data_IF_881742275433
#
_entry.id   IF_881742275433
#
_cell.length_a   1.000
_cell.length_b   1.000
_cell.length_c   1.000
_cell.angle_alpha   90.00
_cell.angle_beta   90.00
_cell.angle_gamma   90.00
#
_symmetry.space_group_name_H-M   'P 1'
#
loop_
_entity.id
_entity.type
_entity.pdbx_description
1 polymer ?
#
# COMPACT_ATOMS: atom_id res chain seq x y z
N UNK A 1 36.57 31.98 -19.62
CA UNK A 1 35.73 31.69 -18.37
C UNK A 1 35.16 30.29 -18.18
N UNK A 2 35.44 29.51 -17.85
CA UNK A 2 34.55 27.97 -17.41
C UNK A 2 33.39 27.98 -16.68
N UNK A 3 32.81 27.92 -16.89
CA UNK A 3 31.63 27.96 -16.15
C UNK A 3 31.12 26.58 -15.33
N UNK A 4 32.11 25.82 -14.99
CA UNK A 4 31.96 25.05 -14.84
C UNK A 4 31.96 24.02 -12.97
N UNK A 5 31.99 24.86 -12.13
CA UNK A 5 31.75 24.83 -10.64
C UNK A 5 30.74 25.74 -9.91
N UNK A 6 29.78 25.48 -10.93
CA UNK A 6 28.21 25.59 -9.61
C UNK A 6 28.68 24.27 -8.57
N UNK A 7 29.15 24.99 -7.41
CA UNK A 7 29.46 24.13 -6.42
C UNK A 7 28.19 23.73 -5.95
N UNK A 8 27.49 22.18 -5.93
CA UNK A 8 26.14 21.59 -5.72
C UNK A 8 26.48 21.22 -4.37
N UNK A 9 25.87 21.81 -3.14
CA UNK A 9 25.59 21.61 -2.25
C UNK A 9 26.52 20.00 -1.23
N UNK A 10 27.35 19.59 -1.43
CA UNK A 10 27.77 17.94 -1.44
C UNK A 10 27.03 17.43 -0.23
N UNK A 11 26.01 17.74 0.60
CA UNK A 11 25.34 17.39 1.86
C UNK A 11 23.82 16.86 1.65
N UNK A 12 23.82 16.71 0.37
CA UNK A 12 22.21 15.89 0.09
C UNK A 12 22.69 14.43 0.40
N UNK A 13 22.20 14.02 1.88
CA UNK A 13 21.91 12.83 1.91
C UNK A 13 21.35 11.72 0.64
N UNK A 14 21.51 11.58 -0.05
CA UNK A 14 20.92 10.81 -1.26
C UNK A 14 19.79 9.86 -0.73
N UNK A 15 18.45 10.70 -1.18
CA UNK A 15 17.48 9.52 -0.90
C UNK A 15 17.29 8.44 -1.27
N UNK A 16 18.70 7.94 -1.82
CA UNK A 16 18.86 6.48 -2.59
C UNK A 16 18.86 5.35 -1.52
N UNK A 17 18.32 4.29 -1.92
CA UNK A 17 18.64 3.50 -1.39
C UNK A 17 19.70 2.57 -1.14
N UNK A 18 20.61 2.68 -0.51
CA UNK A 18 21.61 2.03 -0.38
C UNK A 18 21.29 1.13 0.59
N UNK A 19 21.20 -0.42 0.27
CA UNK A 19 20.81 -1.60 0.94
C UNK A 19 22.21 -1.63 1.84
N UNK A 20 22.32 -0.49 2.57
CA UNK A 20 23.95 -0.67 3.56
C UNK A 20 23.65 -2.06 4.28
N UNK A 21 22.67 -3.08 4.56
CA UNK A 21 22.77 -3.98 5.53
C UNK A 21 21.96 -5.29 4.81
N UNK A 22 22.20 -6.42 5.03
CA UNK A 22 21.98 -7.29 4.60
C UNK A 22 20.31 -7.87 5.35
N UNK A 23 20.14 -7.41 6.81
CA UNK A 23 19.16 -7.43 7.25
C UNK A 23 18.23 -6.41 7.14
N UNK A 24 18.66 -5.29 6.54
CA UNK A 24 17.50 -4.72 5.79
C UNK A 24 17.26 -4.55 4.90
N UNK A 25 17.91 -5.34 4.07
CA UNK A 25 17.55 -5.78 2.99
C UNK A 25 16.13 -7.03 2.74
N UNK A 26 16.77 -8.24 3.57
CA UNK A 26 15.81 -9.17 4.43
C UNK A 26 14.61 -8.71 4.63
N UNK A 27 14.33 -8.01 5.48
CA UNK A 27 13.18 -6.77 5.66
C UNK A 27 12.71 -6.62 5.09
N UNK A 28 13.45 -5.74 3.61
CA UNK A 28 12.38 -5.18 2.45
C UNK A 28 11.94 -6.08 1.93
N UNK A 29 12.71 -7.14 1.40
CA UNK A 29 12.40 -8.19 0.40
C UNK A 29 11.10 -8.88 1.16
N UNK A 30 11.21 -9.33 2.36
CA UNK A 30 9.95 -10.13 3.15
C UNK A 30 8.35 -9.22 2.67
N UNK A 31 8.41 -7.95 3.66
CA UNK A 31 7.60 -7.27 3.40
C UNK A 31 6.83 -7.17 2.00
N UNK A 32 7.83 -6.53 0.86
CA UNK A 32 7.54 -6.48 -0.38
C UNK A 32 6.77 -7.41 -0.75
N UNK A 33 7.43 -8.50 -0.41
CA UNK A 33 7.15 -10.28 -1.17
C UNK A 33 5.93 -10.89 -0.98
N UNK A 34 5.29 -10.34 0.82
CA UNK A 34 4.03 -10.91 1.65
C UNK A 34 2.79 -9.73 1.01
N UNK A 35 3.63 -8.56 0.91
CA UNK A 35 2.47 -7.46 0.18
C UNK A 35 1.83 -7.15 -1.44
N UNK A 36 2.77 -8.01 -2.42
CA UNK A 36 2.32 -8.32 -3.56
C UNK A 36 1.68 -9.61 -3.07
N UNK A 37 1.92 -10.78 -2.86
CA UNK A 37 1.27 -11.77 -2.87
C UNK A 37 -0.54 -11.51 -2.02
N UNK A 38 -0.50 -10.45 -1.12
CA UNK A 38 -1.50 -10.24 -0.25
C UNK A 38 -2.38 -9.57 -1.31
N UNK A 39 -1.84 -8.01 -1.83
CA UNK A 39 -2.42 -7.38 -2.67
C UNK A 39 -2.51 -8.49 -4.04
N UNK A 40 -2.29 -8.92 -4.93
CA UNK A 40 -2.65 -10.07 -5.99
C UNK A 40 -3.73 -10.96 -5.46
N UNK A 41 -3.59 -11.68 -4.71
CA UNK A 41 -4.87 -12.51 -3.93
C UNK A 41 -5.90 -11.70 -3.43
N UNK A 42 -5.82 -10.87 -2.85
CA UNK A 42 -7.41 -9.63 -2.64
C UNK A 42 -7.63 -9.50 -4.11
N UNK A 43 -7.06 -8.50 -5.34
CA UNK A 43 -7.49 -8.14 -5.93
C UNK A 43 -8.35 -9.43 -6.90
N UNK A 44 -7.34 -10.46 -7.29
CA UNK A 44 -7.61 -11.76 -7.91
C UNK A 44 -9.04 -11.90 -7.89
N UNK A 45 -9.23 -11.93 -6.39
CA UNK A 45 -10.56 -12.86 -5.51
C UNK A 45 -11.42 -12.00 -5.62
N UNK A 46 -11.67 -10.40 -5.73
CA UNK A 46 -12.28 -9.27 -5.84
C UNK A 46 -12.68 -9.87 -7.31
N UNK A 47 -11.93 -9.59 -8.21
CA UNK A 47 -12.05 -9.84 -9.58
C UNK A 47 -13.05 -10.99 -10.34
N UNK A 48 -13.01 -11.95 -9.67
CA UNK A 48 -13.08 -13.59 -10.02
C UNK A 48 -14.49 -14.06 -9.00
N UNK A 49 -14.63 -13.25 -8.17
CA UNK A 49 -16.09 -13.97 -7.55
C UNK A 49 -17.44 -12.87 -7.41
N UNK A 50 -18.30 -12.95 -8.04
CA UNK A 50 -19.44 -11.99 -8.44
C UNK A 50 -19.74 -11.79 -6.85
N UNK A 51 -19.45 -12.44 -5.59
CA UNK A 51 -19.94 -11.81 -4.38
C UNK A 51 -19.17 -10.65 -3.91
N UNK A 52 -18.32 -10.54 -4.48
CA UNK A 52 -17.60 -9.04 -4.34
C UNK A 52 -17.49 -8.28 -5.08
N UNK A 53 -18.37 -8.20 -6.15
CA UNK A 53 -19.29 -7.16 -7.51
C UNK A 53 -19.94 -5.87 -6.28
N UNK A 54 -20.01 -5.64 -4.82
CA UNK A 54 -20.29 -4.82 -4.70
C UNK A 54 -19.93 -2.93 -4.50
N UNK A 55 -20.33 -2.16 -4.35
CA UNK A 55 -19.51 -1.04 -4.33
C UNK A 55 -18.69 -0.55 -3.65
N UNK A 56 -18.75 -0.89 -2.53
CA UNK A 56 -17.61 -1.30 -1.52
C UNK A 56 -16.53 -2.14 -1.71
N UNK A 57 -16.24 -3.30 -2.02
CA UNK A 57 -15.38 -4.04 -2.71
C UNK A 57 -14.65 -3.62 -3.56
N UNK A 58 -15.53 -2.65 -4.51
CA UNK A 58 -14.71 -2.21 -5.77
C UNK A 58 -14.01 -0.94 -5.23
N UNK A 59 -13.87 0.19 -4.46
CA UNK A 59 -13.29 0.19 -3.76
C UNK A 59 -11.77 -0.16 -2.98
N UNK A 60 -12.26 -1.08 -3.02
CA UNK A 60 -11.00 -1.64 -2.06
C UNK A 60 -10.14 -2.58 -3.00
N UNK A 61 -10.52 -3.19 -4.30
CA UNK A 61 -9.69 -3.57 -5.42
C UNK A 61 -8.94 -2.26 -5.89
N UNK A 62 -9.87 -1.45 -6.01
CA UNK A 62 -8.52 -0.28 -6.56
C UNK A 62 -7.40 0.29 -5.73
N UNK A 63 -8.22 0.57 -3.97
CA UNK A 63 -6.88 0.25 -3.00
C UNK A 63 -5.73 -0.60 -3.28
N UNK A 64 -6.44 -1.64 -3.05
CA UNK A 64 -4.90 -2.90 -3.06
C UNK A 64 -4.42 -2.75 -4.32
N UNK A 65 -4.98 -2.40 -5.65
CA UNK A 65 -4.21 -2.08 -7.03
C UNK A 65 -3.64 -1.10 -6.90
N UNK A 66 -3.41 0.39 -6.23
CA UNK A 66 -2.83 0.92 -5.38
C UNK A 66 -1.56 1.06 -4.97
N UNK A 67 -2.13 0.12 -3.81
CA UNK A 67 -0.94 -0.40 -2.90
C UNK A 67 0.10 -1.45 -3.51
N UNK A 68 -0.29 -2.33 -4.54
CA UNK A 68 0.44 -3.44 -5.38
C UNK A 68 0.89 -2.18 -5.79
N UNK A 69 0.95 -1.11 -7.44
CA UNK A 69 1.67 -0.08 -8.06
C UNK A 69 2.95 0.50 -7.14
N UNK A 70 2.15 0.65 -5.96
CA UNK A 70 3.04 1.28 -5.01
C UNK A 70 4.89 0.34 -4.61
N UNK A 71 3.78 -0.80 -4.49
CA UNK A 71 5.03 -1.86 -4.07
C UNK A 71 6.02 -2.09 -5.33
N UNK A 72 5.36 -2.38 -6.27
CA UNK A 72 6.11 -2.62 -7.96
C UNK A 72 7.12 -1.38 -7.81
N UNK A 73 6.98 -0.29 -7.85
CA UNK A 73 6.98 1.36 -8.27
C UNK A 73 8.76 0.94 -6.90
N UNK A 74 8.64 0.61 -5.78
CA UNK A 74 9.53 0.54 -5.24
C UNK A 74 10.32 -0.57 -5.31
N UNK A 75 10.32 -2.04 -5.59
CA UNK A 75 11.21 -2.51 -6.32
C UNK A 75 12.06 -2.09 -7.33
N UNK A 76 11.23 -1.68 -8.70
CA UNK A 76 11.63 -0.87 -9.41
C UNK A 76 12.51 -0.04 -9.42
N UNK A 77 12.43 1.07 -8.10
CA UNK A 77 13.38 2.06 -7.96
C UNK A 77 14.48 1.21 -6.94
N UNK A 78 14.45 0.50 -6.45
CA UNK A 78 15.45 -0.29 -5.59
C UNK A 78 16.75 -0.97 -6.26
N UNK A 79 15.91 -1.54 -7.89
CA UNK A 79 17.25 -2.20 -8.64
C UNK A 79 17.31 -1.45 -9.22
N UNK A 80 16.99 0.01 -9.66
CA UNK A 80 17.28 0.84 -10.85
C UNK A 80 18.81 1.60 -9.82
N UNK A 81 18.63 2.04 -9.03
CA UNK A 81 19.13 2.69 -7.79
C UNK A 81 20.42 2.22 -7.77
N UNK A 82 20.81 0.58 -7.49
CA UNK A 82 21.43 -0.41 -6.85
C UNK A 82 22.28 -1.09 -8.06
N UNK A 83 21.56 -1.35 -9.50
CA UNK A 83 22.46 -1.30 -10.83
C UNK A 83 22.79 0.04 -11.21
N UNK A 84 22.56 1.09 -11.24
CA UNK A 84 22.89 2.15 -11.91
C UNK A 84 23.66 3.18 -10.81
N UNK A 85 24.40 2.86 -10.03
CA UNK A 85 25.13 3.87 -9.87
C UNK A 85 26.06 4.34 -10.89
N UNK A 86 26.02 4.04 -11.77
CA UNK A 86 26.19 4.69 -13.24
C UNK A 86 25.45 5.52 -14.38
N UNK A 87 24.33 5.25 -14.22
CA UNK A 87 23.04 5.99 -15.26
C UNK A 87 22.50 6.83 -14.53
N UNK A 88 22.74 8.19 -15.18
CA UNK A 88 21.87 9.16 -14.60
C UNK A 88 20.66 9.88 -13.44
N UNK A 89 20.93 10.63 -12.79
CA UNK A 89 20.08 10.93 -11.64
C UNK A 89 18.02 11.08 -12.01
N UNK A 90 18.04 11.36 -13.41
CA UNK A 90 16.35 11.07 -14.11
C UNK A 90 16.07 10.09 -13.65
N UNK A 91 16.31 8.71 -14.25
CA UNK A 91 15.22 7.34 -13.39
C UNK A 91 14.82 7.57 -12.79
N UNK A 92 15.74 7.84 -11.57
CA UNK A 92 15.33 8.01 -10.12
C UNK A 92 14.45 8.42 -9.37
N UNK A 93 14.41 10.03 -10.39
CA UNK A 93 13.31 10.88 -9.95
C UNK A 93 12.23 10.74 -10.23
N UNK A 94 11.94 9.64 -12.15
CA UNK A 94 11.06 9.57 -13.01
C UNK A 94 10.15 8.29 -11.40
N UNK A 95 10.41 7.38 -11.06
CA UNK A 95 10.32 6.35 -10.49
C UNK A 95 9.89 7.06 -8.58
N UNK A 96 10.43 8.12 -8.47
CA UNK A 96 9.59 8.96 -7.35
C UNK A 96 8.71 9.66 -7.20
N UNK A 97 8.62 10.13 -8.67
CA UNK A 97 7.38 10.84 -8.85
C UNK A 97 6.12 9.73 -8.98
N UNK A 98 6.28 8.35 -9.82
CA UNK A 98 5.41 7.51 -9.73
C UNK A 98 5.21 7.05 -8.07
N UNK A 99 5.95 6.30 -7.59
CA UNK A 99 5.85 6.22 -6.00
C UNK A 99 5.03 7.42 -5.56
N UNK A 100 5.38 8.62 -5.51
CA UNK A 100 4.12 9.82 -5.54
C UNK A 100 2.68 9.64 -5.47
N UNK A 101 2.93 9.46 -7.08
CA UNK A 101 1.62 8.93 -7.81
C UNK A 101 0.98 7.93 -6.88
N UNK A 102 1.78 6.69 -7.06
CA UNK A 102 0.97 5.66 -6.34
C UNK A 102 0.59 5.50 -4.67
N UNK A 103 1.29 6.49 -4.28
CA UNK A 103 1.40 6.60 -2.67
C UNK A 103 -0.24 7.52 -2.39
N UNK A 104 -0.65 8.76 -3.22
CA UNK A 104 -0.86 9.03 -3.32
C UNK A 104 -2.72 8.53 -3.74
N UNK A 105 -2.73 8.10 -4.58
CA UNK A 105 -3.65 6.96 -5.54
C UNK A 105 -3.84 5.95 -3.76
N UNK A 106 -3.34 5.28 -3.04
CA UNK A 106 -3.36 4.99 -2.20
C UNK A 106 -4.44 5.33 -0.82
N UNK A 107 -3.65 6.60 -0.52
CA UNK A 107 -4.20 7.63 0.66
C UNK A 107 -5.75 8.00 0.35
N UNK A 108 -6.14 8.46 -1.57
CA UNK A 108 -7.12 8.82 -1.56
C UNK A 108 -8.24 7.67 -1.73
N UNK A 109 -7.76 6.98 -2.40
CA UNK A 109 -8.87 5.05 -1.92
C UNK A 109 -9.31 4.85 -0.29
N UNK A 110 -8.20 4.98 -0.05
CA UNK A 110 -8.74 5.20 1.75
C UNK A 110 -9.67 6.41 2.11
N UNK A 111 -9.59 7.29 2.03
CA UNK A 111 -10.24 8.50 2.27
C UNK A 111 -12.22 7.97 1.16
N UNK A 112 -11.89 7.19 -0.05
CA UNK A 112 -13.34 6.97 -0.54
C UNK A 112 -13.78 6.04 0.08
N UNK A 113 -12.74 5.17 0.43
CA UNK A 113 -13.60 3.98 1.61
C UNK A 113 -13.59 4.19 2.58
N UNK A 114 -13.57 4.86 3.56
CA UNK A 114 -13.65 5.71 4.68
C UNK A 114 -15.35 6.47 4.36
N UNK A 115 -15.47 7.43 3.55
CA UNK A 115 -16.36 8.75 3.02
C UNK A 115 -17.75 7.35 3.05
N UNK A 116 -17.43 6.69 1.98
CA UNK A 116 -17.99 5.11 1.26
C UNK A 116 -19.04 4.74 2.27
N UNK A 117 -18.15 4.58 3.90
CA UNK A 117 -18.91 3.93 4.91
C UNK A 117 -18.95 5.00 5.70
N UNK A 118 -18.94 6.19 5.81
CA UNK A 118 -19.98 6.98 5.98
C UNK A 118 -21.22 7.30 5.73
N UNK A 119 -21.39 7.40 4.39
CA UNK A 119 -22.74 7.48 3.71
C UNK A 119 -23.12 6.14 3.75
N UNK A 120 -22.83 5.16 4.10
CA UNK A 120 -23.88 4.28 4.66
C UNK A 120 -24.43 3.84 5.49
N UNK A 121 -23.89 4.65 6.83
CA UNK A 121 -24.53 4.43 7.91
C UNK A 121 -25.37 5.87 8.07
N UNK A 122 -25.41 6.82 7.62
CA UNK A 122 -25.74 7.77 7.82
C UNK A 122 -27.22 8.47 7.01
N UNK A 123 -26.78 7.70 5.71
CA UNK A 123 -27.65 7.41 4.05
C UNK A 123 -28.04 5.99 3.66
N UNK A 124 -28.57 5.38 4.52
CA UNK A 124 -28.86 3.68 4.27
C UNK A 124 -29.55 3.52 3.33
N UNK A 125 -30.29 4.58 2.97
CA UNK A 125 -31.40 4.09 1.68
C UNK A 125 -30.68 4.95 0.27
N UNK A 126 -30.27 6.23 0.52
CA UNK A 126 -29.30 6.25 -0.85
C UNK A 126 -28.14 5.37 -1.38
N UNK A 127 -28.00 5.22 -0.48
CA UNK A 127 -26.35 4.02 -0.62
C UNK A 127 -26.89 2.82 -1.04
N UNK A 128 -28.23 2.28 -0.73
CA UNK A 128 -28.17 1.07 -1.58
C UNK A 128 -28.03 1.60 -3.41
N UNK A 129 -28.86 2.80 -3.83
CA UNK A 129 -28.74 3.20 -5.11
C UNK A 129 -27.27 3.68 -5.72
N UNK A 130 -26.05 3.56 -4.82
CA UNK A 130 -24.65 3.57 -5.54
C UNK A 130 -24.64 2.46 -6.58
N UNK A 131 -24.14 2.59 -7.92
CA UNK A 131 -24.22 1.60 -8.38
C UNK A 131 -22.31 1.59 -8.46
N UNK A 132 -22.31 0.25 -8.50
CA UNK A 132 -20.76 -0.04 -9.09
C UNK A 132 -19.95 0.77 -10.19
N UNK A 133 -20.33 1.14 -11.04
CA UNK A 133 -20.07 1.73 -12.14
C UNK A 133 -19.80 3.59 -11.64
N UNK A 134 -20.53 3.83 -10.96
CA UNK A 134 -20.02 5.64 -10.27
C UNK A 134 -18.98 5.20 -9.50
N UNK A 135 -18.37 4.03 -8.63
CA UNK A 135 -17.86 3.64 -7.84
C UNK A 135 -16.20 3.87 -8.68
N UNK A 136 -16.15 2.91 -9.87
CA UNK A 136 -14.80 3.05 -10.92
C UNK A 136 -14.95 4.47 -11.84
N UNK A 137 -16.14 4.76 -11.65
CA UNK A 137 -15.40 6.65 -12.24
C UNK A 137 -14.98 7.48 -11.06
N UNK A 138 -15.14 7.23 -9.93
CA UNK A 138 -14.33 8.24 -8.76
C UNK A 138 -13.13 7.53 -8.61
N UNK A 139 -12.72 6.25 -8.95
CA UNK A 139 -11.62 5.69 -8.79
C UNK A 139 -10.86 6.14 -9.85
N UNK A 140 -11.28 5.96 -11.10
CA UNK A 140 -10.72 6.47 -12.76
C UNK A 140 -9.80 7.93 -12.39
N UNK A 141 -11.17 8.74 -11.69
CA UNK A 141 -10.79 10.30 -11.04
C UNK A 141 -9.76 10.22 -10.10
N UNK A 142 -9.81 9.84 -9.16
CA UNK A 142 -8.70 9.63 -8.27
C UNK A 142 -7.52 9.23 -8.78
N UNK A 143 -7.37 8.06 -9.50
CA UNK A 143 -6.31 7.93 -10.56
C UNK A 143 -5.31 8.99 -11.37
N UNK A 144 -6.35 9.84 -12.14
CA UNK A 144 -6.44 10.88 -13.10
C UNK A 144 -5.71 11.83 -11.98
N UNK A 145 -6.19 11.95 -10.91
CA UNK A 145 -5.45 13.22 -10.30
C UNK A 145 -4.50 12.45 -9.29
N UNK A 146 -3.99 11.38 -9.07
CA UNK A 146 -2.57 10.68 -8.60
C UNK A 146 -1.73 11.24 -9.45
N UNK A 147 -2.02 11.07 -10.74
CA UNK A 147 -0.65 10.93 -11.62
C UNK A 147 -0.23 12.34 -12.30
N UNK A 148 -1.52 13.41 -11.85
CA UNK A 148 -1.16 15.01 -12.18
C UNK A 148 -0.48 15.14 -10.96
N UNK A 149 -0.91 14.52 -9.61
CA UNK A 149 0.22 14.89 -8.33
C UNK A 149 1.72 14.35 -8.83
N UNK A 150 1.73 13.13 -9.08
CA UNK A 150 3.26 12.83 -9.68
C UNK A 150 3.70 13.37 -10.39
N UNK A 151 3.00 14.01 -11.28
CA UNK A 151 3.54 14.57 -12.66
C UNK A 151 4.18 16.04 -12.06
N UNK A 152 3.33 16.85 -11.51
CA UNK A 152 3.95 18.16 -10.35
C UNK A 152 4.98 17.88 -10.10
N UNK A 153 5.34 17.03 -9.04
CA UNK A 153 6.50 16.71 -8.75
C UNK A 153 7.55 16.73 -9.45
N UNK A 154 7.45 15.58 -10.72
CA UNK A 154 8.16 15.81 -11.38
C UNK A 154 8.88 16.82 -12.38
N UNK A 155 7.72 17.50 -12.86
CA UNK A 155 8.06 18.89 -13.03
C UNK A 155 8.63 20.15 -12.14
N UNK A 156 8.56 20.28 -11.07
CA UNK A 156 9.16 20.87 -10.08
C UNK A 156 10.38 20.75 -9.80
N UNK A 157 11.10 18.84 -9.84
CA UNK A 157 12.39 18.73 -9.80
C UNK A 157 12.69 19.06 -10.91
N UNK A 158 12.38 18.92 -12.23
CA UNK A 158 13.78 18.91 -13.56
C UNK A 158 13.11 20.47 -13.90
N UNK A 159 12.25 21.13 -13.81
CA UNK A 159 11.83 22.31 -14.91
C UNK A 159 11.93 23.51 -13.90
N UNK A 160 12.24 23.43 -12.47
CA UNK A 160 12.41 24.42 -11.70
C UNK A 160 13.59 24.17 -10.80
N UNK A 161 14.64 24.62 -11.26
CA UNK A 161 16.03 24.01 -10.52
C UNK A 161 16.23 25.15 -9.09
N UNK A 162 15.66 26.33 -9.79
CA UNK A 162 16.07 27.77 -8.73
C UNK A 162 15.32 26.85 -7.50
N UNK A 163 14.21 26.01 -7.06
CA UNK A 163 13.48 25.54 -6.03
C UNK A 163 14.50 24.70 -5.19
N UNK A 164 14.75 24.78 -4.00
CA UNK A 164 15.71 23.07 -3.28
C UNK A 164 14.80 22.53 -3.34
N UNK A 165 15.03 21.66 -3.74
CA UNK A 165 14.60 20.17 -3.76
C UNK A 165 13.80 19.83 -1.94
N UNK A 166 14.93 20.30 -1.13
CA UNK A 166 14.40 19.78 0.06
C UNK A 166 13.20 20.47 0.56
N UNK A 167 12.65 21.61 -0.15
CA UNK A 167 11.27 22.33 0.06
C UNK A 167 10.41 21.65 -0.60
N UNK A 168 10.74 21.16 -1.91
CA UNK A 168 10.00 20.85 -2.87
C UNK A 168 9.60 19.11 -2.06
N UNK A 169 10.72 18.23 -1.95
CA UNK A 169 10.55 16.76 -0.83
C UNK A 169 8.94 17.12 0.38
N UNK A 170 9.50 18.08 0.85
CA UNK A 170 8.98 18.53 2.27
C UNK A 170 7.51 18.93 1.67
N UNK A 171 7.20 19.98 0.89
CA UNK A 171 6.36 20.03 0.37
C UNK A 171 4.99 18.76 0.18
N UNK A 172 5.66 18.03 -0.59
CA UNK A 172 5.06 16.69 -1.55
C UNK A 172 4.20 15.84 0.04
N UNK A 173 5.43 16.00 0.60
CA UNK A 173 5.45 14.64 1.89
C UNK A 173 4.28 15.16 2.70
N UNK A 174 4.40 16.79 3.57
CA UNK A 174 3.56 17.65 3.73
C UNK A 174 2.08 17.60 3.60
N UNK A 175 1.96 17.29 2.21
CA UNK A 175 0.81 17.67 1.68
C UNK A 175 0.06 15.94 1.81
N UNK A 176 0.92 15.29 1.44
CA UNK A 176 0.91 13.63 1.96
C UNK A 176 0.21 13.29 3.15
N UNK A 177 0.83 14.00 3.96
CA UNK A 177 0.41 13.47 6.13
C UNK A 177 -0.80 14.67 6.20
N UNK A 178 -0.66 15.77 5.65
CA UNK A 178 -1.82 16.53 6.40
C UNK A 178 -3.16 16.65 5.63
N UNK A 179 -2.98 16.64 4.42
CA UNK A 179 -4.21 16.50 3.53
C UNK A 179 -5.44 15.70 3.60
N UNK A 180 -4.44 14.18 3.51
CA UNK A 180 -4.95 12.69 3.74
C UNK A 180 -5.78 12.45 5.25
N UNK A 181 -4.65 12.77 5.83
CA UNK A 181 -5.14 12.62 7.51
C UNK A 181 -6.41 13.19 7.98
N UNK A 182 -6.28 14.45 7.38
CA UNK A 182 -7.58 15.71 7.77
C UNK A 182 -9.00 14.63 7.66
N UNK A 183 -8.72 14.26 6.10
CA UNK A 183 -9.89 13.48 5.93
C UNK A 183 -10.53 12.77 6.26
N UNK A 184 -9.19 11.34 6.51
CA UNK A 184 -9.41 10.57 7.36
C UNK A 184 -10.04 10.41 8.96
N UNK A 185 -9.83 11.63 9.73
CA UNK A 185 -9.84 11.83 10.77
C UNK A 185 -11.07 12.51 10.51
N UNK A 186 -11.79 13.18 9.81
CA UNK A 186 -13.04 14.09 9.33
C UNK A 186 -13.94 12.76 9.57
N UNK A 187 -13.76 12.06 8.35
CA UNK A 187 -14.77 10.55 8.32
C UNK A 187 -14.65 9.82 9.29
N UNK A 188 -13.26 9.67 9.56
CA UNK A 188 -13.51 8.46 11.05
C UNK A 188 -14.67 8.82 12.37
N UNK A 189 -14.00 10.40 12.42
CA UNK A 189 -15.28 11.36 13.93
C UNK A 189 -16.65 11.28 13.51
N UNK A 190 -16.98 11.60 12.16
CA UNK A 190 -18.16 11.41 11.61
C UNK A 190 -18.97 10.10 11.57
N UNK A 191 -18.07 9.18 11.54
CA UNK A 191 -18.78 7.10 11.41
C UNK A 191 -18.95 7.44 12.80
N UNK A 192 -18.28 7.48 13.54
CA UNK A 192 -18.17 7.20 15.09
C UNK A 192 -19.20 7.70 15.43
N UNK A 193 -19.67 8.96 15.77
CA UNK A 193 -20.85 9.49 16.26
C UNK A 193 -21.67 9.33 15.66
N UNK A 194 -21.97 9.39 14.36
CA UNK A 194 -23.56 8.34 13.83
C UNK A 194 -23.51 7.29 13.99
N UNK A 195 -22.60 6.33 14.33
CA UNK A 195 -22.67 4.80 15.02
C UNK A 195 -23.13 5.06 16.42
N UNK A 196 -23.05 6.12 17.69
CA UNK A 196 -23.36 5.91 18.26
C UNK A 196 -24.98 6.56 18.61
N UNK A 197 -25.48 7.54 17.84
CA UNK A 197 -26.66 8.21 17.95
C UNK A 197 -27.70 7.36 17.04
N UNK A 198 -26.77 6.55 15.90
CA UNK A 198 -28.58 5.80 14.63
C UNK A 198 -29.12 4.37 14.52
N UNK A 199 -28.04 3.68 15.68
CA UNK A 199 -28.16 2.04 15.41
C UNK A 199 -28.81 1.59 16.64
N UNK A 200 -29.60 1.03 16.99
CA UNK A 200 -30.26 0.58 18.40
C UNK A 200 -30.30 -1.08 17.91
N UNK A 201 -29.71 -1.95 16.63
CA UNK A 201 -29.97 -3.31 16.35
C UNK A 201 -28.39 -3.90 17.00
N UNK A 202 -28.42 -4.85 18.19
CA UNK A 202 -27.53 -4.85 18.43
C UNK A 202 -26.73 -5.49 17.59
N UNK A 203 -26.53 -6.83 16.88
CA UNK A 203 -25.90 -7.24 15.75
C UNK A 203 -25.23 -6.21 14.38
N UNK A 204 -26.35 -5.55 13.86
CA UNK A 204 -25.86 -4.20 13.13
C UNK A 204 -24.80 -3.53 13.71
N UNK A 205 -25.11 -2.95 14.82
CA UNK A 205 -23.82 -2.17 15.68
C UNK A 205 -22.80 -3.19 16.25
N UNK A 206 -22.62 -4.40 16.10
CA UNK A 206 -21.58 -4.81 16.46
C UNK A 206 -20.70 -5.03 15.31
N UNK A 207 -21.23 -5.35 14.12
CA UNK A 207 -21.06 -5.70 12.81
C UNK A 207 -20.09 -4.04 12.33
N UNK A 208 -20.48 -3.54 12.45
CA UNK A 208 -20.59 -1.77 12.34
C UNK A 208 -19.19 -1.80 12.92
N UNK A 209 -18.94 -1.67 14.42
CA UNK A 209 -17.88 -2.05 15.03
C UNK A 209 -16.75 -2.04 15.02
N UNK A 210 -16.54 -3.97 14.10
CA UNK A 210 -15.51 -4.28 14.00
C UNK A 210 -14.87 -3.83 12.71
N UNK A 211 -15.89 -3.72 11.85
CA UNK A 211 -15.45 -2.30 10.73
C UNK A 211 -14.79 -1.23 11.30
N UNK A 212 -15.07 -0.59 12.14
CA UNK A 212 -14.78 0.55 12.84
C UNK A 212 -13.30 -0.02 13.28
N UNK A 213 -13.30 -0.48 13.98
CA UNK A 213 -11.93 -1.11 14.38
C UNK A 213 -10.33 -1.39 13.41
N UNK A 214 -10.78 -2.00 12.08
CA UNK A 214 -10.20 -2.31 11.06
C UNK A 214 -9.88 -0.99 10.51
N UNK A 215 -10.67 -0.06 10.06
CA UNK A 215 -10.51 1.37 9.95
C UNK A 215 -9.64 2.03 10.56
N UNK A 216 -9.98 1.89 12.14
CA UNK A 216 -9.48 2.72 13.04
C UNK A 216 -7.48 2.65 12.63
N UNK A 217 -7.17 1.00 12.86
CA UNK A 217 -6.36 0.73 11.94
C UNK A 217 -4.86 0.75 11.34
N UNK A 218 -5.99 0.81 10.06
CA UNK A 218 -5.53 1.66 8.65
C UNK A 218 -4.88 2.99 9.47
N UNK A 219 -6.11 3.52 9.54
CA UNK A 219 -5.91 4.91 9.99
C UNK A 219 -4.69 5.19 10.73
N UNK A 220 -4.28 4.40 11.64
CA UNK A 220 -3.00 4.69 12.59
C UNK A 220 -2.00 3.95 12.07
N UNK A 221 -1.97 2.94 11.20
CA UNK A 221 -0.37 2.56 10.00
C UNK A 221 -0.49 3.82 9.56
N UNK A 222 -1.47 4.59 8.74
CA UNK A 222 -1.15 5.44 7.68
C UNK A 222 -0.22 6.61 8.09
N UNK A 223 -0.85 7.29 9.71
CA UNK A 223 -0.40 8.60 10.23
C UNK A 223 1.12 8.30 10.49
N UNK A 224 1.22 6.63 11.17
CA UNK A 224 2.47 6.83 11.70
C UNK A 224 4.02 6.18 10.62
N UNK A 225 3.26 5.97 9.35
CA UNK A 225 4.01 5.90 8.19
C UNK A 225 4.26 7.17 7.89
N UNK A 226 3.00 8.09 7.09
CA UNK A 226 3.46 9.33 6.92
C UNK A 226 4.15 10.26 7.81
N UNK A 227 4.05 10.12 9.15
CA UNK A 227 4.42 11.14 10.05
C UNK A 227 6.68 10.74 10.48
N UNK A 228 6.49 9.72 10.31
CA UNK A 228 8.34 9.50 10.45
C UNK A 228 8.98 9.84 9.43
N UNK A 229 8.86 9.56 7.81
CA UNK A 229 9.50 10.41 7.21
C UNK A 229 9.64 11.66 7.14
N UNK A 230 8.61 13.05 7.01
CA UNK A 230 9.13 14.46 7.08
C UNK A 230 9.84 14.86 8.40
N UNK A 231 9.29 13.94 9.74
CA UNK A 231 9.84 13.89 10.76
C UNK A 231 11.56 13.78 10.26
N UNK A 232 11.99 13.09 9.93
CA UNK A 232 13.01 12.18 9.97
C UNK A 232 14.06 13.53 8.71
N UNK A 233 12.90 13.93 7.75
CA UNK A 233 13.54 14.88 7.03
C UNK A 233 13.76 15.97 7.62
N UNK A 234 13.15 16.87 8.38
CA UNK A 234 13.32 17.98 9.18
C UNK A 234 14.31 17.74 10.23
N UNK A 235 14.63 16.59 10.83
CA UNK A 235 15.63 16.41 11.72
C UNK A 235 17.17 16.21 11.02
N UNK A 236 17.64 15.97 10.15
CA UNK A 236 18.78 15.77 9.10
C UNK A 236 18.37 17.46 8.73
N UNK A 237 17.47 18.35 8.26
CA UNK A 237 17.62 19.35 7.58
C UNK A 237 18.09 20.02 8.59
N UNK A 238 18.09 20.33 9.82
CA UNK A 238 18.47 21.38 10.93
C UNK A 238 19.82 20.69 11.43
N UNK A 239 20.29 19.70 10.88
CA UNK A 239 22.01 19.08 11.16
C UNK A 239 21.39 18.76 12.87
N UNK A 240 20.42 17.99 13.36
CA UNK A 240 20.49 17.76 15.08
C UNK A 240 20.71 16.54 15.50
N UNK A 241 20.55 15.62 13.72
CA UNK A 241 21.09 14.31 13.87
C UNK A 241 22.96 14.78 13.98
N UNK A 242 23.67 14.81 15.23
CA UNK A 242 24.82 14.72 15.40
C UNK A 242 25.71 13.65 14.53
N UNK A 243 25.15 12.33 15.00
CA UNK A 243 25.59 11.09 14.28
C UNK A 243 24.99 11.15 12.91
N UNK A 244 25.53 10.43 11.69
CA UNK A 244 25.12 10.49 10.64
C UNK A 244 24.51 8.91 10.96
N UNK A 245 24.84 7.86 11.46
CA UNK A 245 24.69 6.67 11.65
C UNK A 245 22.93 7.08 12.37
N UNK A 246 22.71 7.65 13.03
CA UNK A 246 21.47 7.79 13.66
C UNK A 246 19.95 8.25 12.75
N UNK A 247 20.69 9.81 12.04
CA UNK A 247 19.87 9.95 11.06
C UNK A 247 19.48 8.67 9.77
N UNK A 248 20.62 7.85 9.56
CA UNK A 248 20.06 6.61 8.73
C UNK A 248 19.07 5.72 9.56
N UNK A 249 19.68 5.26 10.40
CA UNK A 249 18.84 4.63 11.43
C UNK A 249 17.00 5.35 11.13
N UNK A 250 17.20 6.17 11.70
CA UNK A 250 15.33 6.66 11.19
C UNK A 250 14.71 6.91 10.38
N UNK A 251 15.46 6.89 9.39
CA UNK A 251 15.27 7.17 7.81
C UNK A 251 14.76 5.50 7.30
N UNK A 252 15.46 4.47 7.33
CA UNK A 252 15.05 3.33 7.67
C UNK A 252 14.05 2.75 8.17
N UNK A 253 13.73 2.93 9.38
CA UNK A 253 12.53 2.88 10.40
C UNK A 253 11.37 3.04 9.47
N UNK A 254 11.70 4.71 8.75
CA UNK A 254 10.65 5.56 8.18
C UNK A 254 9.85 4.43 6.83
N UNK A 255 10.70 4.30 5.89
CA UNK A 255 10.82 3.41 5.14
C UNK A 255 10.31 2.05 5.40
N UNK A 256 10.60 1.41 6.34
CA UNK A 256 10.10 -0.24 6.62
C UNK A 256 8.70 0.84 6.94
N UNK A 257 7.92 1.50 7.83
CA UNK A 257 6.60 1.44 8.26
C UNK A 257 5.94 1.98 6.93
N UNK A 258 6.70 2.57 5.82
CA UNK A 258 5.97 2.71 4.54
C UNK A 258 5.79 1.93 3.69
N UNK A 259 6.49 0.43 4.06
CA UNK A 259 6.06 -0.84 3.09
C UNK A 259 5.26 -1.39 4.11
N UNK A 260 5.21 -1.58 5.04
CA UNK A 260 4.08 -1.83 6.32
C UNK A 260 2.98 -1.42 5.70
N UNK A 261 3.05 0.26 5.87
CA UNK A 261 1.57 0.39 5.00
C UNK A 261 0.97 -0.31 3.92
N UNK A 262 1.81 -0.37 2.98
CA UNK A 262 1.31 -0.89 1.53
C UNK A 262 1.21 -2.55 1.29
N UNK A 263 2.14 -3.28 2.47
CA UNK A 263 1.74 -4.54 2.33
C UNK A 263 0.80 -4.78 3.68
N UNK A 264 0.27 -4.57 4.31
CA UNK A 264 -0.45 -4.69 5.33
C UNK A 264 -1.94 -4.73 5.25
N UNK A 265 -2.42 -3.97 4.52
CA UNK A 265 -3.97 -3.49 3.86
C UNK A 265 -4.63 -4.97 4.04
N UNK A 266 -4.25 -6.21 2.97
CA UNK A 266 -4.73 -7.29 2.60
C UNK A 266 -4.80 -8.38 3.96
N UNK A 267 -3.91 -7.79 4.19
CA UNK A 267 -4.13 -8.71 6.08
C UNK A 267 -4.75 -8.70 7.21
N UNK A 268 -4.70 -6.74 7.22
CA UNK A 268 -5.78 -5.96 7.73
C UNK A 268 -7.42 -6.53 7.31
N UNK A 269 -7.74 -6.43 6.38
CA UNK A 269 -9.17 -6.72 5.69
C UNK A 269 -9.24 -8.47 5.45
N UNK A 270 -8.25 -9.22 6.01
CA UNK A 270 -8.46 -10.45 5.70
C UNK A 270 -8.89 -11.04 7.68
N UNK A 271 -8.11 -10.39 8.67
CA UNK A 271 -8.72 -10.55 10.06
C UNK A 271 -10.15 -10.02 10.31
N UNK A 272 -10.34 -8.83 9.84
CA UNK A 272 -11.59 -8.22 9.76
C UNK A 272 -12.87 -8.53 8.97
N UNK A 273 -12.76 -8.92 8.13
CA UNK A 273 -13.97 -9.67 7.17
C UNK A 273 -13.88 -11.10 7.75
N UNK A 274 -15.40 -11.30 8.14
CA UNK A 274 -15.89 -13.05 8.22
C UNK A 274 -15.87 -13.74 6.67
N UNK A 275 -15.85 -13.16 5.58
CA UNK A 275 -16.11 -13.55 4.41
C UNK A 275 -15.03 -14.09 3.84
N UNK A 276 -13.73 -12.97 3.99
CA UNK A 276 -11.91 -13.34 3.83
C UNK A 276 -11.60 -14.23 4.53
N UNK A 277 -11.86 -14.23 5.78
CA UNK A 277 -11.47 -15.47 6.76
C UNK A 277 -11.76 -16.74 5.93
N UNK A 278 -13.42 -16.68 6.08
CA UNK A 278 -13.59 -18.37 4.94
C UNK A 278 -13.03 -18.63 3.60
N UNK A 279 -12.70 -17.89 3.18
CA UNK A 279 -12.20 -17.68 1.95
C UNK A 279 -11.11 -18.13 2.06
N UNK A 280 -9.90 -17.18 2.85
CA UNK A 280 -8.73 -18.00 3.22
C UNK A 280 -8.10 -19.16 3.68
N UNK A 281 -9.47 -19.75 4.41
CA UNK A 281 -9.62 -20.89 5.05
C UNK A 281 -9.58 -21.82 3.82
N UNK A 282 -10.51 -21.67 2.78
CA UNK A 282 -11.11 -22.24 1.85
C UNK A 282 -9.65 -22.67 0.81
N UNK A 283 -9.13 -21.41 0.55
CA UNK A 283 -7.64 -21.75 -0.44
C UNK A 283 -6.49 -22.69 0.44
N UNK A 284 -6.26 -21.97 1.62
CA UNK A 284 -5.09 -22.99 2.36
C UNK A 284 -5.64 -24.59 2.20
N UNK A 285 -7.02 -25.04 2.58
CA UNK A 285 -7.12 -26.36 2.20
C UNK A 285 -7.27 -26.91 1.00
N UNK A 286 -7.02 -26.22 -0.21
CA UNK A 286 -7.37 -26.40 -1.53
C UNK A 286 -5.87 -26.75 -1.90
N UNK A 287 -5.16 -25.79 -1.16
CA UNK A 287 -3.67 -25.89 -1.74
C UNK A 287 -2.87 -26.97 -0.97
N UNK A 288 -3.22 -27.41 0.56
CA UNK A 288 -3.41 -28.24 1.47
C UNK A 288 -3.43 -30.09 0.49
N UNK A 289 -4.73 -29.63 0.16
CA UNK A 289 -5.31 -31.00 -0.67
C UNK A 289 -4.47 -31.30 -2.37
N UNK A 290 -4.03 -30.15 -2.59
CA UNK A 290 -3.09 -30.46 -4.10
C UNK A 290 -1.74 -31.31 -3.87
N UNK A 291 -1.28 -30.29 -2.52
CA UNK A 291 -0.02 -30.52 -2.06
C UNK A 291 0.24 -32.35 -1.82
N UNK A 292 -0.21 -32.63 -1.01
CA UNK A 292 -1.39 -34.25 -0.16
C UNK A 292 -1.52 -34.86 -1.68
N UNK A 293 -2.48 -34.46 -2.92
CA UNK A 293 -2.26 -35.51 -4.06
C UNK A 293 -1.06 -35.49 -4.78
N UNK A 294 -0.27 -34.40 -4.87
CA UNK A 294 0.98 -34.42 -5.81
C UNK A 294 1.87 -34.97 -4.97
N UNK A 295 1.76 -35.38 -3.89
CA UNK A 295 2.99 -36.46 -3.03
C UNK A 295 2.58 -37.93 -3.00
N UNK A 296 1.12 -37.90 -3.38
CA UNK A 296 1.05 -39.84 -3.43
C UNK A 296 0.63 -39.86 -4.61
N UNK A 297 0.77 -38.39 -5.88
CA UNK A 297 1.13 -39.36 -7.01
C UNK A 297 2.60 -39.41 -7.51
N UNK A 298 3.48 -38.70 -6.75
CA UNK A 298 5.03 -39.05 -6.35
C UNK A 298 5.48 -40.29 -5.39
N UNK A 299 5.08 -41.16 -4.93
CA UNK A 299 4.77 -42.24 -3.89
C UNK A 299 4.44 -43.11 -4.82
N UNK A 300 3.29 -43.04 -5.84
CA UNK A 300 2.87 -43.88 -6.92
C UNK A 300 3.51 -44.14 -8.14
N UNK A 301 4.55 -43.00 -8.18
CA UNK A 301 5.35 -43.22 -9.63
C UNK A 301 6.88 -44.13 -8.93
N UNK A 302 7.02 -43.87 -7.15
CA UNK A 302 8.22 -44.40 -7.10
C UNK A 302 8.18 -45.79 -6.69
N UNK A 303 6.20 -46.38 -6.17
CA UNK A 303 6.03 -47.69 -6.12
C UNK A 303 4.98 -48.01 -6.81
N UNK A 304 5.64 -48.26 -8.60
CA UNK A 304 4.32 -48.93 -9.48
C UNK A 304 4.06 -50.04 -8.77
N UNK A 305 2.18 -49.82 -8.64
CA UNK A 305 1.56 -51.39 -8.08
C UNK A 305 2.15 -52.29 -9.05
N UNK A 306 2.95 -53.94 -8.24
CA UNK A 306 2.96 -54.98 -8.81
C UNK A 306 1.72 -55.50 -9.70
N UNK A 307 2.02 -55.92 -11.32
CA UNK A 307 1.26 -56.19 -12.05
C UNK A 307 0.54 -57.58 -10.91
N UNK A 308 -0.95 -57.36 -11.21
CA UNK A 308 -1.91 -58.41 -10.90
C UNK A 308 -1.42 -59.53 -11.73
N UNK A 309 -0.95 -60.68 -11.23
CA UNK A 309 -0.87 -61.96 -12.08
C UNK A 309 -2.45 -62.38 -12.45
N UNK A 310 -2.80 -62.17 -13.64
CA UNK A 310 -4.54 -62.56 -13.84
C UNK A 310 -3.60 -64.51 -14.05
N UNK A 311 -4.31 -65.12 -13.02
CA UNK A 311 -4.41 -66.44 -12.99
C UNK A 311 -5.57 -67.36 -14.15
N UNK A 312 -5.46 -66.90 -15.51
CA UNK A 312 -6.57 -67.71 -16.11
C UNK A 312 -6.29 -69.13 -15.94
N UNK A 313 -7.51 -69.75 -15.16
CA UNK A 313 -7.97 -71.54 -15.10
C UNK A 313 -8.86 -71.40 -16.51
#
# INVERSE_FOLDING_TARGET
>A
MNTSDIDRPEHIIPVYLELESVDFAVVVVFLTSLGIIGNTIAITKIVSDPAFHKPTYMVLATLVLADLACLVCYIVQAVVENVNQRIGNEYGDLFMAMTYATTHASAAHVILFLGLRYFYIRNPIKARLIQTRTIIRWSIALWIFSVIFGGLYFIFRFRIPEIDIQIVVLSFRGYLLVVPVCFMVFFHVQKVHELHHSINIPDLKRHIRRMSRMLTVILFIYILSALLFPICFILNYNKVCQDERQCKHILIVARIMWLVNASVNPIIYFIYSKRARVLFQSLLKTFAKRHKDSRRDLICMQNPPSPMMTTRL
#
